data_IF_892472681467
#
_entry.id   IF_892472681467
#
_cell.length_a   1.000
_cell.length_b   1.000
_cell.length_c   1.000
_cell.angle_alpha   90.00
_cell.angle_beta   90.00
_cell.angle_gamma   90.00
#
_symmetry.space_group_name_H-M   'P 1'
#
loop_
_entity.id
_entity.type
_entity.pdbx_description
1 polymer ?
#
# COMPACT_ATOMS: atom_id res chain seq x y z
N UNK A 1 -10.63 -24.31 -24.72
CA UNK A 1 -9.93 -24.77 -23.38
C UNK A 1 -9.79 -23.20 -22.91
N UNK A 2 -10.45 -22.99 -21.21
CA UNK A 2 -9.72 -21.74 -20.61
C UNK A 2 -8.61 -21.65 -20.49
N UNK A 3 -7.62 -20.64 -20.49
CA UNK A 3 -6.36 -20.81 -19.79
C UNK A 3 -7.13 -19.25 -19.38
N UNK A 4 -5.82 -19.89 -17.53
CA UNK A 4 -6.20 -18.71 -16.80
C UNK A 4 -4.79 -18.87 -16.35
N UNK A 5 -3.93 -17.92 -15.60
CA UNK A 5 -2.75 -17.50 -15.64
C UNK A 5 -2.55 -17.11 -14.21
N UNK A 6 -1.34 -17.82 -13.32
CA UNK A 6 -1.27 -17.86 -11.89
C UNK A 6 -1.53 -16.28 -11.40
N UNK A 7 -1.18 -15.58 -12.17
CA UNK A 7 -1.58 -13.80 -11.60
C UNK A 7 -3.00 -14.09 -11.56
N UNK A 8 -3.59 -13.92 -12.47
CA UNK A 8 -5.20 -14.03 -12.45
C UNK A 8 -5.77 -14.90 -11.05
N UNK A 9 -5.18 -15.98 -10.98
CA UNK A 9 -5.69 -17.20 -9.79
C UNK A 9 -5.18 -16.00 -8.24
N UNK A 10 -4.27 -15.52 -7.92
CA UNK A 10 -4.04 -14.69 -7.11
C UNK A 10 -4.92 -13.61 -6.89
N UNK A 11 -5.28 -12.60 -7.98
CA UNK A 11 -6.17 -11.38 -8.02
C UNK A 11 -7.04 -12.62 -7.74
N UNK A 12 -8.03 -12.89 -8.47
CA UNK A 12 -9.31 -13.72 -7.78
C UNK A 12 -9.22 -14.02 -6.56
N UNK A 13 -8.03 -14.88 -5.63
CA UNK A 13 -8.35 -14.91 -4.19
C UNK A 13 -8.10 -13.85 -3.37
N UNK A 14 -6.96 -12.68 -3.67
CA UNK A 14 -7.27 -11.37 -3.33
C UNK A 14 -8.78 -10.80 -2.85
N UNK A 15 -9.23 -10.90 -4.10
CA UNK A 15 -10.57 -9.89 -4.21
C UNK A 15 -11.71 -10.78 -3.40
N UNK A 16 -11.59 -11.93 -2.95
CA UNK A 16 -12.56 -13.17 -2.00
C UNK A 16 -12.57 -13.53 -0.81
N UNK A 17 -11.25 -13.76 -0.86
CA UNK A 17 -10.00 -14.45 0.76
C UNK A 17 -9.91 -12.84 1.37
N UNK A 18 -10.01 -13.06 2.79
CA UNK A 18 -8.72 -12.70 3.65
C UNK A 18 -7.23 -12.79 3.78
N UNK A 19 -6.79 -12.47 3.05
CA UNK A 19 -5.30 -12.88 3.17
C UNK A 19 -4.28 -11.97 4.00
N UNK A 20 -4.86 -11.04 5.09
CA UNK A 20 -4.04 -10.58 5.53
C UNK A 20 -4.97 -10.30 7.27
N UNK A 21 -3.47 -10.70 8.30
CA UNK A 21 -4.15 -10.58 9.84
C UNK A 21 -3.59 -9.53 10.07
N UNK A 22 -4.27 -8.52 11.31
CA UNK A 22 -3.68 -7.87 12.11
C UNK A 22 -2.72 -8.58 13.30
N UNK A 23 -1.82 -8.23 13.41
CA UNK A 23 -0.74 -9.40 14.12
C UNK A 23 -0.99 -8.52 15.61
N UNK A 24 -0.48 -6.87 15.45
CA UNK A 24 0.04 -5.82 16.41
C UNK A 24 -0.79 -4.96 16.05
N UNK A 25 -0.72 -3.81 16.96
CA UNK A 25 -1.00 -2.80 16.96
C UNK A 25 -0.45 -1.69 18.15
N UNK A 26 0.61 -0.47 17.81
CA UNK A 26 1.06 -0.02 18.86
C UNK A 26 1.46 1.27 18.42
N UNK A 27 1.96 2.09 19.46
CA UNK A 27 1.98 3.70 19.43
C UNK A 27 3.31 4.04 19.16
N UNK A 28 3.41 5.26 17.65
CA UNK A 28 4.83 5.39 17.05
C UNK A 28 4.97 7.11 16.98
N UNK A 29 6.06 7.64 17.36
CA UNK A 29 6.18 8.83 17.29
C UNK A 29 7.02 9.16 15.52
N UNK A 30 5.95 10.12 15.15
CA UNK A 30 6.59 10.39 13.70
C UNK A 30 6.52 11.87 13.44
N UNK A 31 6.97 12.64 12.66
CA UNK A 31 7.45 13.65 11.59
C UNK A 31 5.64 14.09 12.00
N UNK A 32 5.17 13.58 12.08
CA UNK A 32 3.71 14.14 11.89
C UNK A 32 2.86 14.05 13.33
N UNK A 33 3.57 13.61 14.49
CA UNK A 33 3.25 13.42 15.63
C UNK A 33 2.83 12.12 16.03
N UNK A 34 2.26 11.96 17.23
CA UNK A 34 1.61 10.56 17.18
C UNK A 34 0.85 9.62 16.37
N UNK A 35 1.24 8.30 15.78
CA UNK A 35 0.58 7.73 14.78
C UNK A 35 -0.26 6.35 15.56
N UNK A 36 -0.53 5.91 15.11
CA UNK A 36 -0.83 4.39 15.53
C UNK A 36 -0.71 3.52 14.43
N UNK A 37 0.21 2.66 14.60
CA UNK A 37 1.14 1.35 13.81
C UNK A 37 0.00 0.37 13.78
N UNK A 38 0.12 -0.59 13.42
CA UNK A 38 -0.39 -1.60 12.87
C UNK A 38 0.27 -2.48 11.85
N UNK A 39 0.88 -3.86 12.69
CA UNK A 39 0.91 -4.78 11.75
C UNK A 39 0.82 -6.18 11.33
N UNK A 40 0.92 -6.20 9.91
CA UNK A 40 -0.15 -7.22 9.14
C UNK A 40 0.66 -8.52 8.83
N UNK A 41 0.52 -9.42 8.77
CA UNK A 41 0.85 -10.61 7.50
C UNK A 41 0.34 -11.37 7.29
N UNK A 42 0.52 -11.95 6.20
CA UNK A 42 -0.32 -12.86 5.27
C UNK A 42 -0.04 -14.38 5.73
N UNK A 43 -1.44 -15.15 5.30
CA UNK A 43 -1.02 -17.12 5.68
C UNK A 43 0.38 -17.21 4.81
N UNK A 44 0.57 -16.81 4.43
CA UNK A 44 1.84 -17.42 3.20
C UNK A 44 3.43 -17.16 3.81
N UNK A 45 3.31 -15.90 4.51
CA UNK A 45 4.83 -15.54 4.74
C UNK A 45 4.82 -15.02 6.28
N UNK A 46 5.71 -14.75 6.72
CA UNK A 46 6.18 -14.00 8.43
C UNK A 46 6.40 -12.90 8.02
N UNK A 47 6.51 -12.21 6.81
CA UNK A 47 6.85 -10.46 6.28
C UNK A 47 5.81 -9.86 7.02
N UNK A 48 6.34 -8.40 7.93
CA UNK A 48 5.37 -7.87 8.49
C UNK A 48 5.21 -7.02 7.39
N UNK A 49 3.75 -6.38 7.03
CA UNK A 49 3.38 -5.28 6.24
C UNK A 49 2.95 -4.06 7.59
N UNK A 50 3.53 -3.28 7.27
CA UNK A 50 3.12 -1.44 7.99
C UNK A 50 1.72 -1.04 7.33
N UNK A 51 0.93 -0.42 8.47
CA UNK A 51 0.34 0.56 8.53
C UNK A 51 0.08 1.77 9.41
N UNK A 52 -0.13 3.08 9.11
CA UNK A 52 0.21 3.67 10.32
C UNK A 52 -0.78 4.75 10.29
N UNK A 53 -1.70 4.96 11.34
CA UNK A 53 -2.83 5.90 11.30
C UNK A 53 -2.62 6.97 11.85
N UNK A 54 -2.63 8.53 11.12
CA UNK A 54 -2.68 9.71 12.08
C UNK A 54 -4.20 9.96 12.12
N UNK A 55 -4.68 10.19 13.39
CA UNK A 55 -5.68 10.92 13.70
C UNK A 55 -7.15 9.74 13.41
N UNK A 56 -8.26 10.31 13.55
CA UNK A 56 -9.44 9.45 13.39
C UNK A 56 -9.77 9.10 12.09
N UNK A 57 -9.94 8.11 11.56
CA UNK A 57 -10.35 7.15 10.42
C UNK A 57 -11.92 8.12 10.18
N UNK A 58 -12.60 8.18 11.56
CA UNK A 58 -14.13 8.43 11.19
C UNK A 58 -15.18 7.68 10.38
N UNK A 59 -16.12 7.69 9.62
CA UNK A 59 -16.92 6.82 8.52
C UNK A 59 -15.96 6.07 7.60
N UNK A 60 -14.57 6.13 7.56
CA UNK A 60 -13.43 5.53 6.40
C UNK A 60 -13.86 6.24 5.07
N UNK A 61 -14.25 7.52 4.73
CA UNK A 61 -14.60 7.93 3.74
C UNK A 61 -13.28 9.22 3.36
N UNK A 62 -13.36 9.92 1.65
CA UNK A 62 -12.07 10.31 1.43
C UNK A 62 -10.86 10.16 2.60
N UNK A 63 -10.39 9.40 2.48
CA UNK A 63 -9.07 9.14 3.86
C UNK A 63 -7.52 9.44 3.35
N UNK A 64 -7.15 10.83 3.68
CA UNK A 64 -5.52 11.10 2.96
C UNK A 64 -4.73 9.61 2.61
N UNK A 65 -4.34 8.84 1.50
CA UNK A 65 -3.72 7.62 2.16
C UNK A 65 -2.85 7.46 1.07
N UNK A 66 -1.76 6.88 1.29
CA UNK A 66 0.02 6.54 0.57
C UNK A 66 0.08 5.08 0.75
N UNK A 67 0.07 4.43 -0.33
CA UNK A 67 0.19 2.92 -1.00
C UNK A 67 1.91 3.02 -0.81
N UNK A 68 2.65 2.89 0.04
CA UNK A 68 3.90 3.17 -0.39
C UNK A 68 4.85 1.67 -0.13
N UNK A 69 5.44 1.31 -1.42
CA UNK A 69 6.26 0.02 -1.51
C UNK A 69 7.54 0.18 -1.39
N UNK A 70 8.07 -0.49 0.17
CA UNK A 70 9.57 -0.26 0.69
C UNK A 70 10.56 -0.34 -0.50
N UNK A 71 11.34 0.73 -0.77
CA UNK A 71 12.26 1.14 -1.30
C UNK A 71 13.55 1.32 -0.24
N UNK A 72 14.49 0.56 0.08
CA UNK A 72 15.44 0.57 1.00
C UNK A 72 16.36 1.78 0.95
N UNK A 73 16.74 1.84 -0.15
CA UNK A 73 17.97 3.26 -0.96
C UNK A 73 17.44 4.35 -0.98
N UNK A 74 16.00 4.64 -0.98
CA UNK A 74 15.31 5.94 -1.05
C UNK A 74 14.60 6.04 0.42
N UNK A 75 14.10 4.76 1.30
CA UNK A 75 13.26 5.23 2.66
C UNK A 75 14.58 5.51 3.26
N UNK A 76 15.40 4.66 3.41
CA UNK A 76 16.66 4.33 4.63
C UNK A 76 18.12 5.27 4.24
N UNK A 77 18.45 5.05 2.67
CA UNK A 77 19.70 6.11 2.60
C UNK A 77 19.47 7.32 1.74
N UNK A 78 18.17 7.48 0.99
CA UNK A 78 17.70 8.54 0.36
C UNK A 78 16.86 9.55 0.95
N UNK A 79 16.84 9.47 2.47
CA UNK A 79 16.41 10.37 3.45
C UNK A 79 14.75 10.36 3.21
N UNK A 80 14.27 9.12 2.58
CA UNK A 80 12.84 8.60 2.66
C UNK A 80 11.48 10.32 2.61
N UNK A 81 12.44 10.89 1.51
CA UNK A 81 11.91 12.51 0.84
C UNK A 81 10.12 12.25 0.88
N UNK A 82 9.83 10.98 -0.08
CA UNK A 82 8.51 10.90 -0.23
C UNK A 82 7.64 10.51 0.86
N UNK A 83 7.92 9.69 1.80
CA UNK A 83 7.36 9.53 2.89
C UNK A 83 7.41 10.74 3.70
N UNK A 84 8.46 11.51 4.25
CA UNK A 84 8.20 12.51 4.82
C UNK A 84 7.58 13.46 4.32
N UNK A 85 7.31 14.01 3.16
CA UNK A 85 6.24 14.68 2.39
C UNK A 85 4.90 14.23 2.90
N UNK A 86 4.79 13.14 2.61
CA UNK A 86 3.63 12.31 3.03
C UNK A 86 2.99 12.17 4.28
N UNK A 87 3.71 12.42 5.20
CA UNK A 87 3.69 12.55 6.96
C UNK A 87 3.44 14.19 6.81
N UNK A 88 3.89 15.34 6.64
CA UNK A 88 3.86 16.36 6.10
C UNK A 88 2.37 16.68 6.20
N UNK A 89 1.81 16.21 4.97
CA UNK A 89 0.69 16.17 4.32
C UNK A 89 -0.26 16.14 5.16
N UNK A 90 -0.10 14.66 5.91
CA UNK A 90 -1.04 14.01 6.83
C UNK A 90 -0.71 15.01 8.65
N UNK A 91 0.19 15.76 8.73
CA UNK A 91 0.06 16.64 9.83
C UNK A 91 -0.57 17.92 9.46
N UNK A 92 -0.75 18.37 8.29
CA UNK A 92 -1.74 19.78 8.13
C UNK A 92 -2.77 19.15 8.24
N UNK A 93 -3.38 18.15 7.65
CA UNK A 93 -4.99 17.72 7.61
C UNK A 93 -5.16 16.81 8.72
N UNK A 94 -4.25 16.88 9.75
CA UNK A 94 -4.97 16.06 10.97
C UNK A 94 -5.33 14.63 10.95
N UNK A 95 -5.25 13.86 9.70
CA UNK A 95 -5.37 12.79 9.43
C UNK A 95 -4.53 11.94 8.37
N UNK A 96 -4.60 10.58 8.33
CA UNK A 96 -4.02 10.27 7.30
C UNK A 96 -3.68 8.88 7.21
N UNK A 97 -3.48 7.72 6.48
CA UNK A 97 -2.87 6.14 6.35
C UNK A 97 -2.40 6.07 5.24
N UNK A 98 -1.03 5.88 5.86
CA UNK A 98 0.57 5.33 5.06
C UNK A 98 0.67 4.06 5.32
N UNK A 99 0.30 3.06 4.30
CA UNK A 99 0.62 1.40 4.12
C UNK A 99 2.12 1.85 3.34
N UNK A 100 2.75 1.07 4.59
CA UNK A 100 4.24 0.29 4.44
C UNK A 100 4.07 -1.22 3.45
N UNK A 101 4.51 -1.40 2.56
CA UNK A 101 4.11 -2.60 1.62
C UNK A 101 5.40 -3.12 1.42
N UNK A 102 5.82 -3.90 2.71
CA UNK A 102 7.38 -4.97 2.31
C UNK A 102 8.04 -5.58 1.34
N UNK A 103 8.72 -5.14 0.56
CA UNK A 103 8.95 -6.29 -0.90
C UNK A 103 9.68 -7.63 -0.07
N UNK A 104 9.36 -8.30 -1.28
CA UNK A 104 9.81 -10.11 -1.01
C UNK A 104 8.81 -10.57 0.07
N UNK A 105 7.01 -9.88 0.34
CA UNK A 105 6.61 -10.96 1.36
C UNK A 105 6.05 -11.60 -0.05
N UNK A 106 5.13 -12.64 0.34
CA UNK A 106 3.95 -13.28 -0.67
C UNK A 106 3.11 -12.06 -0.78
N UNK A 107 3.13 -11.95 -2.25
CA UNK A 107 2.17 -10.79 -3.25
C UNK A 107 3.06 -9.36 -2.82
N UNK A 108 3.99 -9.51 -2.83
CA UNK A 108 4.99 -8.33 -2.65
C UNK A 108 6.01 -8.52 -3.60
N UNK A 109 6.43 -9.02 -4.82
CA UNK A 109 7.86 -9.51 -5.34
C UNK A 109 8.88 -8.07 -5.14
N UNK A 110 9.94 -8.83 -4.82
CA UNK A 110 10.84 -8.39 -4.83
C UNK A 110 12.03 -7.66 -5.67
N UNK A 111 12.12 -6.34 -5.71
CA UNK A 111 12.76 -5.28 -6.38
C UNK A 111 14.38 -6.09 -6.76
N UNK A 112 14.91 -6.89 -7.38
CA UNK A 112 16.41 -7.02 -7.06
C UNK A 112 17.26 -5.98 -7.62
N UNK A 113 17.94 -5.47 -6.68
CA UNK A 113 18.88 -4.77 -6.90
C UNK A 113 19.93 -5.33 -7.97
N UNK A 114 20.27 -4.43 -9.18
CA UNK A 114 21.30 -4.84 -9.93
C UNK A 114 20.83 -5.82 -11.40
N UNK A 115 19.95 -6.30 -11.19
CA UNK A 115 19.31 -7.03 -12.54
C UNK A 115 18.89 -6.12 -13.25
N UNK A 116 19.40 -5.64 -14.22
CA UNK A 116 18.95 -5.02 -15.52
C UNK A 116 17.70 -5.45 -15.64
N UNK A 117 16.57 -4.48 -15.66
CA UNK A 117 14.99 -4.64 -15.95
C UNK A 117 14.77 -4.64 -17.41
N UNK A 118 15.05 -5.49 -17.88
CA UNK A 118 14.46 -6.16 -19.22
C UNK A 118 12.91 -6.69 -18.36
N UNK A 119 12.05 -5.92 -17.48
CA UNK A 119 10.77 -6.85 -17.00
C UNK A 119 10.03 -6.16 -17.93
N UNK A 120 9.08 -7.24 -18.92
CA UNK A 120 7.98 -6.73 -20.06
C UNK A 120 7.22 -5.87 -19.29
N UNK A 121 6.35 -4.92 -19.63
CA UNK A 121 5.52 -4.17 -19.18
C UNK A 121 4.19 -4.79 -18.58
N UNK A 122 3.86 -5.78 -18.97
CA UNK A 122 3.09 -7.13 -18.42
C UNK A 122 3.40 -7.84 -17.33
N UNK A 123 4.56 -8.17 -17.00
CA UNK A 123 4.95 -8.54 -15.69
C UNK A 123 4.86 -7.12 -14.51
N UNK A 124 5.65 -6.30 -14.91
CA UNK A 124 5.11 -4.93 -13.72
C UNK A 124 3.91 -4.29 -13.78
N UNK A 125 3.13 -4.43 -14.74
CA UNK A 125 1.90 -4.39 -14.28
C UNK A 125 1.15 -5.97 -13.34
N UNK A 126 1.50 -6.67 -13.40
CA UNK A 126 1.28 -8.04 -12.53
C UNK A 126 1.58 -7.94 -11.53
N UNK A 127 2.81 -7.42 -10.78
CA UNK A 127 3.42 -7.22 -9.46
C UNK A 127 2.49 -6.42 -8.94
N UNK A 128 2.13 -4.89 -9.72
CA UNK A 128 1.48 -4.20 -9.21
C UNK A 128 0.02 -4.45 -9.12
N UNK A 129 -0.70 -5.46 -9.68
CA UNK A 129 -1.82 -5.64 -9.09
C UNK A 129 -2.09 -6.82 -7.71
N UNK A 130 -0.87 -7.04 -7.63
CA UNK A 130 -0.50 -7.82 -6.17
C UNK A 130 -0.67 -7.07 -4.80
N UNK A 131 0.68 -5.84 -4.87
CA UNK A 131 0.73 -5.09 -3.93
C UNK A 131 -0.83 -4.35 -3.77
N UNK A 132 -1.63 -3.52 -4.63
CA UNK A 132 -2.85 -3.41 -4.79
C UNK A 132 -4.20 -4.13 -4.00
N UNK A 133 -3.67 -5.64 -4.15
CA UNK A 133 -4.63 -6.01 -3.51
C UNK A 133 -4.29 -6.15 -1.97
N UNK A 134 -3.08 -6.44 -1.73
CA UNK A 134 -2.89 -6.42 -0.50
C UNK A 134 -2.66 -4.86 0.49
N UNK A 135 -2.84 -3.90 -0.45
CA UNK A 135 -3.02 -2.49 0.29
C UNK A 135 -4.62 -2.31 0.94
N UNK A 136 -5.34 -3.04 -0.09
CA UNK A 136 -6.96 -2.89 -0.43
C UNK A 136 -7.53 -3.22 1.06
N UNK A 137 -6.93 -4.50 1.07
CA UNK A 137 -7.21 -5.61 2.51
C UNK A 137 -6.98 -5.05 3.39
N UNK A 138 -5.26 -4.48 3.53
CA UNK A 138 -5.31 -3.24 4.99
C UNK A 138 -5.83 -2.26 4.90
N UNK A 139 -6.22 -1.30 4.07
CA UNK A 139 -7.04 -0.61 4.17
C UNK A 139 -8.54 -1.04 4.67
N UNK A 140 -9.16 -2.04 3.76
CA UNK A 140 -10.41 -2.38 4.51
C UNK A 140 -10.60 -2.89 5.71
N UNK A 141 -9.25 -3.97 6.26
CA UNK A 141 -9.27 -3.92 7.96
C UNK A 141 -9.05 -2.79 8.83
N UNK A 142 -8.88 -1.49 8.11
CA UNK A 142 -9.01 -0.44 9.26
C UNK A 142 -10.33 0.34 8.88
N UNK A 143 -11.23 0.20 8.49
CA UNK A 143 -12.18 0.41 7.77
C UNK A 143 -12.33 1.60 6.89
N UNK A 144 -11.64 1.54 6.04
CA UNK A 144 -11.59 2.53 5.19
C UNK A 144 -11.98 1.74 3.46
N UNK A 145 -13.35 2.61 3.07
CA UNK A 145 -14.07 2.75 2.15
C UNK A 145 -13.53 3.42 0.77
N UNK A 146 -12.93 4.85 1.41
CA UNK A 146 -12.63 5.59 0.11
C UNK A 146 -11.38 6.54 0.31
N UNK A 147 -10.66 6.75 -0.35
CA UNK A 147 -9.58 6.98 -0.28
C UNK A 147 -8.96 8.23 -1.26
N UNK A 148 -7.81 9.54 -0.81
CA UNK A 148 -7.42 10.37 -1.68
C UNK A 148 -6.03 9.74 -1.86
N UNK A 149 -5.77 8.78 -2.78
CA UNK A 149 -4.27 8.74 -3.08
C UNK A 149 -3.36 9.61 -3.23
N UNK A 150 -2.57 9.31 -2.29
CA UNK A 150 -0.65 10.48 -2.66
C UNK A 150 -0.22 9.41 -3.66
N UNK A 151 0.33 10.13 -4.86
CA UNK A 151 0.90 9.15 -5.64
C UNK A 151 2.16 10.13 -6.37
N UNK A 152 3.07 9.43 -6.42
CA UNK A 152 4.16 9.94 -6.82
C UNK A 152 4.49 10.24 -8.39
N UNK A 153 3.62 9.49 -9.13
CA UNK A 153 3.52 9.41 -10.60
C UNK A 153 2.11 10.07 -11.34
N UNK A 154 2.22 11.05 -12.20
CA UNK A 154 1.35 11.77 -12.88
C UNK A 154 -0.13 10.67 -13.50
N UNK A 155 0.56 9.63 -13.59
CA UNK A 155 -0.23 8.65 -13.70
C UNK A 155 -0.41 7.43 -12.86
N UNK A 156 -1.81 7.58 -12.37
CA UNK A 156 -2.00 6.90 -10.90
C UNK A 156 -2.43 5.11 -11.82
N UNK A 157 -1.92 4.92 -12.92
CA UNK A 157 -2.00 3.67 -13.60
C UNK A 157 -1.72 2.21 -12.76
N UNK A 158 -1.15 2.58 -11.39
CA UNK A 158 -0.83 1.45 -10.41
C UNK A 158 -1.99 1.22 -9.74
N UNK A 159 -2.88 1.98 -9.31
CA UNK A 159 -3.78 2.04 -8.54
C UNK A 159 -4.64 1.30 -8.76
N UNK A 160 -5.33 1.45 -10.31
CA UNK A 160 -6.76 1.37 -10.48
C UNK A 160 -7.26 0.10 -10.60
N UNK A 161 -6.69 -1.06 -9.65
CA UNK A 161 -7.20 -2.19 -9.48
C UNK A 161 -8.26 -1.94 -7.73
N UNK A 162 -7.80 -1.15 -7.17
CA UNK A 162 -8.05 -0.80 -5.64
C UNK A 162 -9.63 -1.08 -5.62
N UNK A 163 -10.60 -0.75 -6.72
CA UNK A 163 -11.90 -0.15 -7.02
C UNK A 163 -12.24 -1.67 -7.17
N UNK A 164 -11.90 -2.91 -7.56
CA UNK A 164 -11.81 -4.37 -7.11
C UNK A 164 -11.93 -4.74 -6.16
N UNK A 165 -11.39 -4.26 -5.56
CA UNK A 165 -10.95 -4.45 -4.10
C UNK A 165 -11.91 -4.02 -2.72
N UNK A 166 -12.92 -3.12 -3.24
CA UNK A 166 -14.40 -1.94 -2.51
C UNK A 166 -13.25 -1.47 -2.01
N UNK A 167 -12.49 -0.39 -2.31
CA UNK A 167 -11.95 0.75 -1.85
C UNK A 167 -11.61 1.88 -3.35
N UNK A 168 -12.90 3.14 -3.22
CA UNK A 168 -12.95 3.95 -3.78
C UNK A 168 -11.46 5.03 -3.81
N UNK A 169 -11.19 5.26 -4.89
CA UNK A 169 -10.35 6.60 -4.95
C UNK A 169 -11.10 7.50 -5.22
N UNK A 170 -11.18 8.65 -4.40
CA UNK A 170 -12.02 9.41 -4.44
C UNK A 170 -11.37 10.83 -5.29
N UNK A 171 -9.30 11.07 -5.25
CA UNK A 171 -9.07 11.53 -5.61
C UNK A 171 -7.39 10.92 -5.89
N UNK A 172 -7.07 11.45 -6.96
CA UNK A 172 -5.00 11.40 -6.57
C UNK A 172 -4.46 12.85 -7.01
N UNK A 173 -3.97 12.49 -6.18
CA UNK A 173 -3.40 14.11 -5.48
C UNK A 173 -1.61 13.78 -5.25
N UNK A 174 -1.21 15.06 -5.97
CA UNK A 174 0.76 14.54 -6.18
C UNK A 174 1.34 14.61 -4.53
N UNK A 175 2.56 14.08 -4.14
CA UNK A 175 3.57 14.00 -3.32
C UNK A 175 4.17 15.52 -3.81
N UNK A 176 3.92 16.18 -3.35
CA UNK A 176 4.86 17.59 -3.16
C UNK A 176 5.36 17.58 -2.04
#
# INVERSE_FOLDING_TARGET
LKLVSVSDLIAFRQAREKLVERVATFPVQTEAGEMIGHAYVTPFDSVQHFAFVLGAIGDGRDVPTRLHRADILADVFGGADTIKKTLHRFAREGRGVLVYLRDGAAGVPANIVGRGQEENAEETRKRQWLDVGLGAQILKDLGVSSIRLRSSSSKPRAFVGLSGFGIEISAVEPVE
#
